data_IF_162260022312
#
_entry.id   IF_162260022312
#
_cell.length_a   1.000
_cell.length_b   1.000
_cell.length_c   1.000
_cell.angle_alpha   90.00
_cell.angle_beta   90.00
_cell.angle_gamma   90.00
#
_symmetry.space_group_name_H-M   'P 1'
#
loop_
_entity.id
_entity.type
_entity.pdbx_description
1 polymer ?
#
# COMPACT_ATOMS: atom_id res chain seq x y z
N UNK A 1 -23.16 0.49 -3.85
CA UNK A 1 -22.47 0.59 -5.81
C UNK A 1 -22.50 -0.83 -5.74
N UNK A 2 -21.65 -1.86 -4.85
CA UNK A 2 -21.55 -3.04 -5.63
C UNK A 2 -22.39 -4.25 -6.12
N UNK A 3 -23.35 -4.07 -5.11
CA UNK A 3 -24.50 -5.12 -5.15
C UNK A 3 -24.98 -4.96 -6.63
N UNK A 4 -25.32 -3.54 -7.49
CA UNK A 4 -26.13 -2.97 -8.66
C UNK A 4 -25.46 -3.77 -9.87
N UNK A 5 -23.64 -3.38 -9.49
CA UNK A 5 -23.30 -4.22 -10.51
C UNK A 5 -22.79 -5.31 -10.59
N UNK A 6 -23.12 -5.92 -9.13
CA UNK A 6 -23.21 -7.54 -9.49
C UNK A 6 -24.64 -7.96 -10.32
N UNK A 7 -25.57 -7.19 -9.55
CA UNK A 7 -27.17 -7.86 -10.29
C UNK A 7 -26.93 -7.75 -11.94
N UNK A 8 -26.54 -6.27 -12.50
CA UNK A 8 -26.44 -6.14 -13.95
C UNK A 8 -25.48 -7.22 -14.78
N UNK A 9 -24.16 -7.68 -13.91
CA UNK A 9 -23.27 -8.29 -14.19
C UNK A 9 -23.96 -10.07 -14.71
N UNK A 10 -24.82 -10.43 -13.57
CA UNK A 10 -25.81 -11.96 -13.63
C UNK A 10 -26.71 -11.73 -14.94
N UNK A 11 -27.37 -10.38 -14.80
CA UNK A 11 -28.53 -10.78 -16.01
C UNK A 11 -27.47 -10.63 -17.17
N UNK A 12 -26.53 -9.86 -17.80
CA UNK A 12 -26.12 -10.35 -19.09
C UNK A 12 -25.64 -11.50 -19.01
N UNK A 13 -24.91 -12.25 -18.24
CA UNK A 13 -24.55 -13.60 -18.26
C UNK A 13 -25.86 -14.37 -18.43
N UNK A 14 -27.10 -14.69 -18.02
CA UNK A 14 -27.86 -14.99 -18.12
C UNK A 14 -28.64 -14.55 -19.28
N UNK A 15 -28.86 -13.59 -20.00
CA UNK A 15 -29.07 -13.49 -21.45
C UNK A 15 -28.20 -14.36 -22.34
N UNK A 16 -27.32 -13.69 -22.39
CA UNK A 16 -25.82 -14.57 -23.03
C UNK A 16 -25.46 -15.86 -23.42
N UNK A 17 -26.19 -16.94 -21.92
CA UNK A 17 -26.39 -18.60 -21.77
C UNK A 17 -27.90 -18.84 -22.40
N UNK A 18 -29.09 -17.78 -22.44
CA UNK A 18 -30.26 -18.62 -22.81
C UNK A 18 -30.00 -18.08 -24.56
N UNK A 19 -29.83 -17.03 -24.69
CA UNK A 19 -28.93 -16.69 -26.18
C UNK A 19 -28.42 -17.95 -26.48
N UNK A 20 -27.41 -18.23 -26.55
CA UNK A 20 -26.73 -19.48 -26.98
C UNK A 20 -27.44 -20.98 -26.57
N UNK A 21 -28.24 -21.04 -25.72
CA UNK A 21 -29.18 -21.98 -25.12
C UNK A 21 -30.25 -21.75 -26.66
N UNK A 22 -30.75 -20.75 -26.87
CA UNK A 22 -31.61 -20.75 -27.60
C UNK A 22 -31.23 -21.06 -29.46
N UNK A 23 -29.82 -20.77 -29.62
CA UNK A 23 -29.41 -20.98 -30.73
C UNK A 23 -28.84 -22.43 -30.88
N UNK A 24 -28.40 -23.11 -29.82
CA UNK A 24 -28.23 -24.25 -29.90
C UNK A 24 -29.19 -25.74 -30.28
N UNK A 25 -30.59 -24.85 -29.16
CA UNK A 25 -31.81 -25.53 -29.50
C UNK A 25 -32.36 -25.84 -30.63
N UNK A 26 -32.33 -24.04 -31.61
CA UNK A 26 -32.73 -24.36 -32.81
C UNK A 26 -31.62 -25.18 -33.80
N UNK A 27 -30.48 -25.46 -33.72
CA UNK A 27 -29.64 -26.20 -34.16
C UNK A 27 -29.61 -27.84 -34.33
N UNK A 28 -30.33 -28.34 -32.98
CA UNK A 28 -30.97 -29.62 -32.64
C UNK A 28 -32.10 -29.88 -32.91
N UNK A 29 -32.97 -28.76 -33.31
CA UNK A 29 -34.13 -29.00 -34.22
C UNK A 29 -34.40 -28.92 -35.98
N UNK A 30 -33.34 -28.05 -35.90
CA UNK A 30 -33.05 -28.55 -37.89
C UNK A 30 -32.40 -29.75 -37.99
N UNK A 31 -31.59 -30.01 -37.14
CA UNK A 31 -30.99 -31.83 -37.35
C UNK A 31 -31.73 -32.68 -37.62
N UNK A 32 -32.94 -32.73 -36.15
CA UNK A 32 -33.85 -33.43 -36.41
C UNK A 32 -35.09 -33.31 -37.22
N UNK A 33 -34.95 -32.15 -37.96
CA UNK A 33 -35.82 -32.37 -39.21
C UNK A 33 -34.94 -32.56 -40.43
N UNK A 34 -33.87 -32.85 -40.74
CA UNK A 34 -33.43 -33.50 -41.43
C UNK A 34 -32.83 -34.85 -41.16
N UNK A 35 -32.71 -35.30 -40.08
CA UNK A 35 -32.72 -36.97 -39.57
C UNK A 35 -34.03 -37.66 -40.09
N UNK A 36 -35.43 -36.67 -39.72
CA UNK A 36 -36.23 -37.54 -40.00
C UNK A 36 -36.73 -37.68 -41.59
N UNK A 37 -36.00 -37.49 -42.99
CA UNK A 37 -36.18 -36.90 -43.70
C UNK A 37 -35.00 -37.24 -44.82
N UNK A 38 -34.71 -39.19 -44.62
CA UNK A 38 -33.25 -39.57 -44.77
C UNK A 38 -33.18 -39.31 -46.73
N UNK A 39 -34.06 -39.42 -47.38
CA UNK A 39 -34.70 -39.12 -48.89
C UNK A 39 -33.81 -37.83 -49.28
N UNK A 40 -33.66 -36.71 -48.75
CA UNK A 40 -32.61 -35.83 -48.94
C UNK A 40 -31.11 -36.12 -48.69
N UNK A 41 -30.55 -36.67 -49.14
CA UNK A 41 -28.94 -36.70 -48.66
C UNK A 41 -28.20 -35.66 -48.28
N UNK A 42 -28.35 -34.96 -47.54
CA UNK A 42 -27.07 -33.75 -46.48
C UNK A 42 -26.03 -34.05 -47.48
N UNK A 43 -26.16 -32.82 -48.47
CA UNK A 43 -25.32 -32.84 -49.23
C UNK A 43 -23.74 -32.51 -47.92
N UNK A 44 -22.80 -32.76 -48.90
CA UNK A 44 -21.26 -32.90 -48.11
C UNK A 44 -21.28 -31.03 -47.83
N UNK A 45 -21.65 -30.10 -48.02
CA UNK A 45 -21.61 -28.96 -47.81
C UNK A 45 -22.51 -28.09 -46.83
N UNK A 46 -23.46 -28.76 -46.90
CA UNK A 46 -24.12 -28.54 -45.70
C UNK A 46 -23.87 -29.33 -44.29
N UNK A 47 -23.37 -30.59 -44.33
CA UNK A 47 -22.26 -31.04 -42.91
C UNK A 47 -21.52 -29.89 -42.67
N UNK A 48 -20.42 -29.62 -43.17
CA UNK A 48 -19.32 -28.18 -43.06
C UNK A 48 -19.78 -27.13 -42.43
N UNK A 49 -21.06 -26.65 -43.06
CA UNK A 49 -21.44 -25.40 -42.57
C UNK A 49 -22.26 -25.98 -41.04
N UNK A 50 -22.88 -27.33 -40.37
CA UNK A 50 -22.62 -27.60 -39.44
C UNK A 50 -22.25 -27.32 -38.15
N UNK A 51 -20.43 -28.41 -38.99
CA UNK A 51 -19.04 -28.16 -38.04
C UNK A 51 -18.67 -26.83 -38.00
N UNK A 52 -18.97 -25.79 -38.79
CA UNK A 52 -18.62 -24.46 -38.59
C UNK A 52 -19.20 -23.94 -37.52
N UNK A 53 -20.46 -23.89 -37.45
CA UNK A 53 -21.37 -23.01 -36.80
C UNK A 53 -21.41 -23.97 -35.40
N UNK A 54 -20.92 -24.94 -34.71
CA UNK A 54 -20.73 -25.61 -33.98
C UNK A 54 -19.37 -25.23 -33.05
N UNK A 55 -18.48 -25.09 -34.30
CA UNK A 55 -16.62 -24.42 -33.62
C UNK A 55 -16.95 -23.33 -33.50
N UNK A 56 -17.88 -22.22 -34.28
CA UNK A 56 -18.05 -20.68 -34.15
C UNK A 56 -18.32 -20.65 -32.20
N UNK A 57 -19.38 -21.35 -32.00
CA UNK A 57 -20.43 -21.25 -30.53
C UNK A 57 -18.97 -21.53 -29.89
N UNK A 58 -18.71 -22.83 -29.76
CA UNK A 58 -17.43 -23.33 -28.73
C UNK A 58 -16.16 -21.96 -28.61
N UNK A 59 -15.98 -21.44 -29.81
CA UNK A 59 -15.36 -20.71 -29.95
C UNK A 59 -15.39 -19.06 -28.93
N UNK A 60 -16.56 -18.40 -29.32
CA UNK A 60 -17.07 -18.00 -28.29
C UNK A 60 -17.11 -17.74 -27.20
N UNK A 61 -18.03 -19.16 -26.64
CA UNK A 61 -18.03 -19.66 -25.68
C UNK A 61 -16.46 -19.78 -24.54
N UNK A 62 -16.01 -20.24 -25.17
CA UNK A 62 -14.44 -20.46 -24.51
C UNK A 62 -13.24 -19.36 -24.60
N UNK A 63 -13.34 -18.14 -25.48
CA UNK A 63 -13.12 -16.60 -25.39
C UNK A 63 -13.77 -16.05 -24.65
N UNK A 64 -14.86 -16.38 -24.18
CA UNK A 64 -15.85 -15.55 -22.91
C UNK A 64 -15.02 -16.14 -21.63
N UNK A 65 -15.38 -16.75 -21.15
CA UNK A 65 -14.60 -18.14 -20.02
C UNK A 65 -13.09 -17.82 -20.24
N UNK A 66 -12.30 -17.87 -21.00
CA UNK A 66 -10.80 -17.24 -20.85
C UNK A 66 -10.85 -15.68 -20.39
N UNK A 67 -11.89 -14.61 -20.95
CA UNK A 67 -11.54 -13.62 -20.99
C UNK A 67 -12.65 -13.47 -19.49
N UNK A 68 -13.22 -14.02 -18.69
CA UNK A 68 -13.60 -13.64 -17.49
C UNK A 68 -12.40 -14.15 -16.34
N UNK A 69 -11.97 -15.48 -16.76
CA UNK A 69 -10.79 -15.88 -16.29
C UNK A 69 -9.75 -14.45 -15.85
N UNK A 70 -9.48 -14.28 -17.46
CA UNK A 70 -8.20 -12.94 -17.27
C UNK A 70 -9.06 -11.58 -16.44
N UNK A 71 -9.81 -11.18 -16.53
CA UNK A 71 -10.42 -10.34 -15.88
C UNK A 71 -10.42 -10.54 -14.21
N UNK A 72 -10.96 -11.60 -13.60
CA UNK A 72 -10.55 -11.86 -12.51
C UNK A 72 -8.78 -11.56 -12.09
N UNK A 73 -8.00 -12.56 -12.42
CA UNK A 73 -7.04 -12.53 -12.12
C UNK A 73 -6.16 -11.16 -12.17
N UNK A 74 -6.38 -10.12 -13.11
CA UNK A 74 -5.94 -9.22 -13.24
C UNK A 74 -6.42 -7.63 -12.41
N UNK A 75 -7.81 -8.21 -11.76
CA UNK A 75 -8.17 -7.28 -10.43
C UNK A 75 -7.66 -7.97 -9.68
N UNK A 76 -7.38 -9.55 -9.16
CA UNK A 76 -6.47 -10.00 -7.93
C UNK A 76 -5.37 -9.56 -8.00
N UNK A 77 -4.43 -9.27 -9.01
CA UNK A 77 -3.18 -8.55 -9.68
C UNK A 77 -3.46 -7.27 -8.72
N UNK A 78 -3.82 -6.41 -9.75
CA UNK A 78 -3.96 -4.84 -9.15
C UNK A 78 -4.52 -4.66 -7.74
N UNK A 79 -5.20 -5.58 -7.27
CA UNK A 79 -5.70 -5.58 -5.60
C UNK A 79 -4.06 -5.96 -4.88
N UNK A 80 -3.66 -6.59 -5.20
CA UNK A 80 -2.31 -7.13 -4.51
C UNK A 80 -1.26 -5.85 -4.76
N UNK A 81 -0.81 -5.74 -6.41
CA UNK A 81 -0.15 -4.31 -6.08
C UNK A 81 0.05 -3.00 -5.33
N UNK A 82 -1.44 -2.67 -5.28
CA UNK A 82 -1.73 -1.81 -4.65
C UNK A 82 -1.28 -1.47 -3.65
N UNK A 83 -1.52 -3.07 -2.47
CA UNK A 83 -1.30 -3.24 -0.85
C UNK A 83 0.13 -4.06 -0.81
N UNK A 84 1.09 -3.80 -1.73
CA UNK A 84 2.31 -4.33 -1.94
C UNK A 84 2.92 -2.69 -1.84
N UNK A 85 2.52 -2.03 -2.38
CA UNK A 85 2.66 -0.39 -2.77
C UNK A 85 2.62 0.52 -1.66
N UNK A 86 0.86 0.55 -1.36
CA UNK A 86 0.91 1.28 -0.20
C UNK A 86 1.99 0.68 1.49
N UNK A 87 2.22 -0.33 1.16
CA UNK A 87 3.09 -1.18 2.70
C UNK A 87 4.65 -0.21 2.03
N UNK A 88 4.95 -0.48 1.22
CA UNK A 88 6.14 -0.03 0.90
C UNK A 88 6.74 1.57 1.46
N UNK A 89 5.18 1.92 1.05
CA UNK A 89 5.27 3.77 1.29
C UNK A 89 5.28 3.82 2.42
N UNK A 90 4.63 2.88 3.18
CA UNK A 90 4.63 2.77 5.19
C UNK A 90 6.17 2.93 5.75
N UNK A 91 6.52 1.78 4.95
CA UNK A 91 7.79 1.31 5.34
C UNK A 91 8.95 2.03 4.97
N UNK A 92 8.84 3.33 3.81
CA UNK A 92 10.11 4.30 3.64
C UNK A 92 9.40 5.27 4.34
N UNK A 93 8.13 5.46 5.14
CA UNK A 93 8.10 6.40 6.18
C UNK A 93 8.81 5.77 7.44
N UNK A 94 8.36 4.51 7.80
CA UNK A 94 9.35 3.67 9.09
C UNK A 94 10.99 4.13 9.22
N UNK A 95 11.42 4.21 7.68
CA UNK A 95 12.69 4.53 7.53
C UNK A 95 13.10 5.92 8.04
N UNK A 96 12.30 6.78 7.98
CA UNK A 96 12.37 7.95 7.60
C UNK A 96 12.60 8.18 9.62
N UNK A 97 11.41 7.58 9.95
CA UNK A 97 11.47 7.96 11.21
C UNK A 97 12.33 7.05 12.17
N UNK A 98 12.75 6.12 12.23
CA UNK A 98 13.44 5.70 12.65
C UNK A 98 15.33 5.95 12.18
N UNK A 99 15.50 7.11 11.17
CA UNK A 99 16.59 8.00 11.12
C UNK A 99 16.27 8.67 11.83
N UNK A 100 15.26 9.29 11.86
CA UNK A 100 14.95 10.41 12.82
C UNK A 100 15.46 9.92 14.27
N UNK A 101 14.96 9.20 14.25
CA UNK A 101 15.20 8.76 16.35
C UNK A 101 17.00 8.18 16.65
N UNK A 102 17.31 7.79 15.52
CA UNK A 102 18.81 7.50 15.76
C UNK A 102 19.30 8.62 15.83
N UNK A 103 19.13 9.70 15.08
CA UNK A 103 19.53 11.02 15.11
C UNK A 103 19.41 11.62 16.74
N UNK A 104 18.37 11.45 17.61
CA UNK A 104 18.27 12.01 18.38
C UNK A 104 19.00 10.82 19.72
N UNK A 105 18.98 9.56 19.70
CA UNK A 105 19.30 8.80 20.12
C UNK A 105 20.81 9.13 20.46
N UNK A 106 21.62 9.15 19.08
CA UNK A 106 22.86 9.33 18.98
C UNK A 106 23.20 10.36 19.95
N UNK A 107 22.76 11.94 19.52
CA UNK A 107 22.93 13.32 19.46
C UNK A 107 22.95 12.98 21.41
N UNK A 108 22.03 12.17 22.30
CA UNK A 108 21.63 12.01 23.67
C UNK A 108 22.76 10.98 24.30
N UNK A 109 23.37 9.82 23.23
CA UNK A 109 24.57 9.51 23.66
C UNK A 109 25.61 10.31 23.86
N UNK A 110 26.11 10.80 22.84
CA UNK A 110 27.40 11.81 22.59
C UNK A 110 27.19 13.05 23.85
N UNK A 111 26.06 13.48 24.06
CA UNK A 111 25.94 14.50 24.83
C UNK A 111 25.96 14.04 26.54
N UNK A 112 25.60 12.85 27.00
CA UNK A 112 25.81 12.33 28.02
C UNK A 112 27.17 12.10 28.72
N UNK A 113 27.68 11.22 27.49
CA UNK A 113 29.24 11.15 27.77
C UNK A 113 30.35 11.62 28.00
N UNK A 114 30.14 13.22 27.51
CA UNK A 114 31.02 14.13 27.59
C UNK A 114 30.82 15.67 28.23
N UNK A 115 30.85 15.81 29.47
CA UNK A 115 30.86 16.88 30.46
C UNK A 115 31.31 18.39 29.55
N UNK A 116 29.63 19.02 29.78
CA UNK A 116 29.46 20.04 29.49
C UNK A 116 29.86 21.27 28.21
N UNK A 117 31.61 21.06 28.23
CA UNK A 117 31.60 22.13 27.06
C UNK A 117 32.30 21.03 25.66
N UNK A 118 32.33 19.92 25.77
CA UNK A 118 32.31 19.20 24.59
C UNK A 118 31.33 18.45 24.30
N UNK A 119 30.20 18.64 24.82
CA UNK A 119 28.83 17.66 24.82
C UNK A 119 28.12 19.70 23.82
N UNK A 120 28.48 20.44 24.36
CA UNK A 120 28.15 21.81 23.74
C UNK A 120 28.70 21.73 22.13
N UNK A 121 29.79 21.32 21.70
CA UNK A 121 30.35 21.27 20.42
C UNK A 121 29.52 19.96 19.76
N UNK A 122 29.36 19.05 20.00
CA UNK A 122 28.57 18.14 19.58
C UNK A 122 27.60 18.45 19.34
N UNK A 123 27.02 18.90 19.77
CA UNK A 123 25.37 19.76 19.45
C UNK A 123 25.15 20.08 18.35
N UNK A 124 26.45 21.10 18.32
CA UNK A 124 26.28 22.34 17.07
C UNK A 124 26.72 21.39 15.97
N UNK A 125 27.56 20.24 15.83
CA UNK A 125 27.52 19.92 14.80
C UNK A 125 26.39 18.67 14.44
N UNK A 126 25.55 18.70 14.96
CA UNK A 126 24.33 17.83 14.83
C UNK A 126 23.27 19.17 14.33
N UNK A 127 23.74 20.14 14.12
CA UNK A 127 22.39 21.06 13.57
C UNK A 127 21.86 20.83 12.45
N UNK A 128 22.90 20.00 11.42
CA UNK A 128 22.53 19.86 9.92
C UNK A 128 22.09 18.50 9.92
N UNK A 129 22.11 17.69 10.81
CA UNK A 129 21.59 15.70 10.96
C UNK A 129 20.06 16.35 11.43
N UNK A 130 19.85 17.10 12.08
CA UNK A 130 18.44 17.43 12.90
C UNK A 130 17.50 18.45 12.11
N UNK A 131 18.40 19.02 11.07
CA UNK A 131 17.58 19.78 9.99
C UNK A 131 17.09 18.77 9.15
N UNK A 132 18.17 18.27 8.88
CA UNK A 132 17.89 17.55 7.34
C UNK A 132 16.83 15.98 8.13
N UNK A 133 17.03 15.32 9.25
CA UNK A 133 15.88 15.16 9.97
C UNK A 133 14.58 15.34 9.60
N UNK A 134 14.53 16.96 10.44
CA UNK A 134 13.15 17.39 10.28
C UNK A 134 12.30 17.86 8.53
N UNK A 135 13.47 18.19 7.75
CA UNK A 135 12.64 18.38 6.70
C UNK A 135 12.03 17.16 5.62
N UNK A 136 13.23 15.81 6.20
CA UNK A 136 13.00 14.89 5.18
C UNK A 136 11.42 14.08 5.92
N UNK A 137 10.84 14.65 7.50
CA UNK A 137 9.93 13.77 7.86
C UNK A 137 8.82 14.80 7.96
N UNK A 138 9.10 16.20 7.61
CA UNK A 138 7.99 17.17 7.21
C UNK A 138 7.16 16.51 5.63
N UNK A 139 7.82 16.07 5.08
CA UNK A 139 7.42 15.03 3.41
C UNK A 139 6.62 14.23 3.69
N UNK A 140 6.96 13.64 4.58
CA UNK A 140 5.73 12.53 4.56
C UNK A 140 4.02 12.70 4.76
N UNK A 141 3.42 11.94 3.70
CA UNK A 141 2.04 12.25 3.46
C UNK A 141 1.44 11.37 4.61
N UNK A 142 1.08 12.50 5.69
CA UNK A 142 0.34 12.33 6.71
C UNK A 142 -1.14 11.71 6.42
N UNK A 143 -1.73 12.26 5.45
CA UNK A 143 -2.58 11.56 4.83
C UNK A 143 -2.78 10.49 4.45
N UNK A 144 -1.92 9.27 3.97
CA UNK A 144 -1.26 8.31 3.21
C UNK A 144 -1.38 7.66 4.75
N UNK A 145 -0.72 7.99 6.35
CA UNK A 145 -0.60 6.99 6.93
C UNK A 145 -1.72 5.87 7.42
N UNK A 146 -2.95 6.24 6.64
CA UNK A 146 -4.32 4.95 7.28
C UNK A 146 -4.69 4.63 8.61
N UNK A 147 -3.94 5.60 9.77
CA UNK A 147 -3.78 4.97 10.79
C UNK A 147 -3.37 6.30 12.05
N UNK A 148 -4.66 6.55 12.54
CA UNK A 148 -4.56 7.93 13.86
C UNK A 148 -3.30 7.74 14.55
N UNK A 149 -2.89 6.48 15.33
CA UNK A 149 -1.70 6.22 15.74
C UNK A 149 -0.34 6.51 15.15
N UNK A 150 -0.03 5.70 13.56
CA UNK A 150 0.97 6.30 13.04
C UNK A 150 1.24 7.66 12.78
N UNK A 151 0.21 8.48 12.36
CA UNK A 151 -0.26 9.91 12.39
C UNK A 151 0.23 10.68 13.61
N UNK A 152 0.01 10.13 14.81
CA UNK A 152 0.71 10.89 16.14
C UNK A 152 1.89 10.43 16.33
N UNK A 153 2.39 9.23 15.60
CA UNK A 153 3.77 8.99 16.08
C UNK A 153 4.66 9.86 15.16
N UNK A 154 4.70 9.87 13.43
CA UNK A 154 4.86 11.07 13.00
C UNK A 154 4.96 12.29 13.44
N UNK A 155 4.19 12.29 13.94
CA UNK A 155 3.83 14.61 14.38
C UNK A 155 4.79 14.43 15.90
N UNK A 156 4.78 13.57 16.49
CA UNK A 156 5.28 13.01 17.86
C UNK A 156 6.99 13.23 17.67
N UNK A 157 7.49 12.75 16.53
CA UNK A 157 8.74 12.40 16.55
C UNK A 157 9.31 13.65 15.36
N UNK A 158 7.94 14.64 14.54
CA UNK A 158 8.33 16.24 14.02
C UNK A 158 8.30 17.07 15.31
N UNK A 159 7.76 16.62 16.29
CA UNK A 159 8.04 17.96 17.43
C UNK A 159 9.10 17.73 18.35
N UNK A 160 9.81 16.80 18.74
CA UNK A 160 10.80 16.09 18.95
C UNK A 160 12.03 16.56 17.91
N UNK A 161 11.99 16.33 17.09
CA UNK A 161 12.78 17.58 16.04
C UNK A 161 12.66 18.42 15.88
N UNK A 162 12.11 19.11 15.95
CA UNK A 162 11.75 20.45 15.85
C UNK A 162 12.24 20.90 17.30
N UNK A 163 12.30 20.15 18.58
CA UNK A 163 12.71 21.13 19.67
C UNK A 163 13.86 20.53 19.54
N UNK A 164 14.51 19.58 19.09
CA UNK A 164 16.40 19.49 19.14
C UNK A 164 16.62 20.30 18.64
N UNK A 165 16.08 20.53 17.17
CA UNK A 165 16.70 21.46 16.63
C UNK A 165 16.78 22.98 17.20
N UNK A 166 15.51 23.30 17.90
CA UNK A 166 15.44 24.72 18.28
C UNK A 166 16.46 24.79 19.78
N UNK A 167 16.96 23.74 20.40
CA UNK A 167 17.83 23.59 21.23
C UNK A 167 18.92 23.84 20.72
N UNK A 168 20.02 23.26 19.87
CA UNK A 168 20.60 23.29 18.93
C UNK A 168 21.21 25.01 18.60
N UNK A 169 19.88 25.01 17.83
CA UNK A 169 20.03 27.11 17.23
C UNK A 169 20.07 27.96 18.29
N UNK A 170 19.57 27.61 19.38
CA UNK A 170 20.04 28.17 20.82
C UNK A 170 21.41 28.40 21.23
N UNK A 171 21.49 27.23 20.95
CA UNK A 171 23.43 26.64 22.03
C UNK A 171 23.96 27.41 21.06
N UNK A 172 23.82 27.45 19.72
CA UNK A 172 25.29 27.55 18.58
C UNK A 172 24.95 29.16 18.74
N UNK A 173 23.74 29.57 19.17
CA UNK A 173 23.52 31.53 19.04
C UNK A 173 23.77 31.49 21.22
N UNK A 174 24.19 31.05 21.67
CA UNK A 174 24.72 31.58 22.99
C UNK A 174 26.06 30.92 23.32
N UNK A 175 27.30 30.71 22.91
CA UNK A 175 28.31 30.23 23.43
C UNK A 175 28.91 30.27 24.81
N UNK A 176 28.35 31.07 25.44
CA UNK A 176 28.96 31.53 26.95
C UNK A 176 27.81 30.83 27.94
N UNK A 177 26.89 29.67 27.74
CA UNK A 177 26.07 29.06 28.82
C UNK A 177 26.81 28.61 29.27
N UNK A 178 25.76 28.35 31.16
CA UNK A 178 27.19 27.84 32.18
C UNK A 178 26.13 26.80 32.27
N UNK A 179 27.14 25.76 33.19
CA UNK A 179 26.58 24.41 33.32
C UNK A 179 25.50 24.03 34.02
N UNK A 180 24.79 25.39 34.61
CA UNK A 180 23.51 25.36 35.01
C UNK A 180 22.05 24.93 34.10
N UNK A 181 22.48 26.21 32.86
CA UNK A 181 21.62 25.72 31.69
C UNK A 181 21.87 24.69 31.28
N UNK A 182 22.87 23.75 31.08
CA UNK A 182 23.36 22.78 30.57
C UNK A 182 22.38 21.30 31.10
N UNK A 183 22.03 21.41 32.49
CA UNK A 183 21.29 20.08 32.97
C UNK A 183 19.63 20.57 32.42
N UNK A 184 19.36 21.80 32.66
CA UNK A 184 18.04 22.08 32.22
C UNK A 184 17.76 21.50 30.91
N UNK A 185 18.24 21.61 29.80
CA UNK A 185 18.60 21.48 28.54
C UNK A 185 18.24 19.83 28.38
N UNK A 186 19.53 18.99 29.02
CA UNK A 186 19.59 17.68 29.48
C UNK A 186 18.30 16.86 29.67
N UNK A 187 17.35 17.69 30.71
CA UNK A 187 16.26 17.34 31.05
C UNK A 187 15.05 16.79 29.93
N UNK A 188 15.09 18.07 29.01
CA UNK A 188 14.08 18.15 27.93
C UNK A 188 14.66 17.08 26.84
N UNK A 189 15.54 17.07 26.80
CA UNK A 189 16.19 15.77 25.58
C UNK A 189 15.90 14.55 26.35
N UNK A 190 16.40 14.14 27.01
CA UNK A 190 15.21 13.10 27.98
C UNK A 190 13.54 12.95 27.79
N UNK A 191 13.22 13.85 27.67
CA UNK A 191 11.99 13.88 27.90
C UNK A 191 11.55 13.66 26.06
N UNK A 192 12.46 13.64 25.33
CA UNK A 192 12.02 14.09 24.04
C UNK A 192 12.49 12.79 23.57
N UNK A 193 13.70 12.20 23.92
CA UNK A 193 13.61 10.73 24.03
C UNK A 193 12.98 9.71 24.20
N UNK A 194 12.40 9.84 25.00
CA UNK A 194 10.81 8.87 25.71
C UNK A 194 10.02 9.60 24.72
N UNK A 195 9.61 10.24 24.59
CA UNK A 195 8.24 10.84 23.80
C UNK A 195 8.95 10.25 22.24
N UNK A 196 10.21 10.15 21.76
CA UNK A 196 10.02 9.27 20.10
C UNK A 196 10.39 8.02 20.25
N UNK A 197 10.59 7.35 21.37
CA UNK A 197 10.32 5.62 21.94
C UNK A 197 8.78 5.48 21.64
N UNK A 198 7.78 6.34 22.28
CA UNK A 198 6.78 5.89 22.14
C UNK A 198 6.19 6.17 20.73
N UNK A 199 6.29 7.54 20.16
CA UNK A 199 6.26 7.85 18.98
C UNK A 199 7.04 6.67 17.58
N UNK A 200 7.62 6.14 18.23
CA UNK A 200 8.45 5.25 16.86
C UNK A 200 7.49 3.50 17.47
N UNK A 201 7.51 3.38 18.45
CA UNK A 201 6.61 2.27 18.56
C UNK A 201 5.61 2.05 17.97
N UNK A 202 4.82 3.36 17.81
CA UNK A 202 3.26 3.41 17.35
C UNK A 202 3.66 3.08 15.77
N UNK A 203 4.38 4.19 15.28
CA UNK A 203 4.77 3.79 14.05
C UNK A 203 5.22 1.98 13.29
N UNK A 204 6.16 1.29 14.15
CA UNK A 204 6.60 0.48 14.01
C UNK A 204 5.37 -0.38 13.92
N UNK A 205 4.42 -0.53 15.05
CA UNK A 205 3.21 -1.06 15.18
C UNK A 205 2.41 -1.51 14.07
N UNK A 206 2.36 -0.07 13.36
CA UNK A 206 1.47 0.44 12.33
C UNK A 206 1.92 -0.59 10.95
N UNK A 207 3.12 -0.35 11.07
CA UNK A 207 3.96 -1.37 9.80
C UNK A 207 3.66 -2.80 10.23
N UNK A 208 4.20 -3.26 11.24
CA UNK A 208 3.70 -4.78 11.12
C UNK A 208 1.90 -5.25 11.40
N UNK A 209 1.02 -4.51 11.67
CA UNK A 209 0.27 -4.67 11.00
C UNK A 209 -0.36 -4.83 9.34
N UNK A 210 0.09 -4.05 9.04
CA UNK A 210 0.20 -3.49 7.32
C UNK A 210 0.62 -4.67 6.38
N UNK A 211 1.92 -5.10 7.23
CA UNK A 211 2.76 -6.74 6.58
C UNK A 211 1.89 -7.60 6.94
N UNK A 212 0.93 -7.75 8.55
CA UNK A 212 0.34 -9.01 8.31
C UNK A 212 -0.78 -9.30 7.71
N UNK A 213 -1.66 -8.32 7.22
CA UNK A 213 -2.86 -8.23 6.27
C UNK A 213 -1.77 -8.73 5.12
N UNK A 214 -0.85 -8.23 4.17
CA UNK A 214 0.10 -8.67 3.23
C UNK A 214 -0.15 -10.39 3.01
N UNK A 215 0.25 -10.91 4.24
CA UNK A 215 0.71 -12.25 4.44
C UNK A 215 -0.50 -13.10 4.13
N UNK A 216 -1.68 -12.55 4.87
CA UNK A 216 -2.93 -13.20 4.91
C UNK A 216 -3.47 -13.66 3.14
N UNK A 217 -3.23 -12.14 2.62
CA UNK A 217 -3.69 -12.83 0.77
C UNK A 217 -2.99 -12.95 -0.05
N UNK A 218 -1.51 -13.92 0.57
CA UNK A 218 -0.99 -14.75 -0.58
C UNK A 218 -1.21 -16.17 -0.09
#
# INVERSE_FOLDING_TARGET
MSKLKAAVRTTTNIVAIAFMLGIFASMLFALRLVMQDPKKGLASSEAAGWVQAIGSVIAIASGFALANRQAQSAAALAKRERLEEDVERLLSAFAVVAHAKEIIDEAFTNMSNKGSFMGYFLVSSYYLDFHGGKRAIELIPLHELRSTEMIKGVLGVQNCLASAYRLTEFGRENPHLDNQNIDEWFAQVEEFRLASEDAFERVSNGVDRARALLSQET
#
